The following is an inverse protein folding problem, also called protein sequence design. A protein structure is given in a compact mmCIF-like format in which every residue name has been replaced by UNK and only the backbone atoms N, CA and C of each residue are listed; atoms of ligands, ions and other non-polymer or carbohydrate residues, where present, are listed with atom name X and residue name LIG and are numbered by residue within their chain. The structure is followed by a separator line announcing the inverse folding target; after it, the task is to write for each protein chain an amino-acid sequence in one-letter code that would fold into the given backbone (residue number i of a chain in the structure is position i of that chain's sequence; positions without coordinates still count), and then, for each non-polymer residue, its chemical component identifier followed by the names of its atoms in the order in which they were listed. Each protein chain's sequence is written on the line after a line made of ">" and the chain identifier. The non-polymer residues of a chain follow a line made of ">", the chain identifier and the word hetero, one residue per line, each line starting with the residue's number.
data_IF_206346991860
#
_entry.id   IF_206346991860
#
_cell.length_a   1.000
_cell.length_b   1.000
_cell.length_c   1.000
_cell.angle_alpha   90.00
_cell.angle_beta   90.00
_cell.angle_gamma   90.00
#
_symmetry.space_group_name_H-M   'P 1'
#
loop_
_entity.id
_entity.type
_entity.pdbx_description
1 polymer ?
#
# COMPACT_ATOMS: atom_id res chain seq x y z
N UNK A 1 -24.17 19.26 -31.36
CA UNK A 1 -23.06 20.14 -29.99
C UNK A 1 -21.54 19.35 -30.54
N UNK A 2 -20.68 19.79 -31.12
CA UNK A 2 -19.37 19.19 -31.60
C UNK A 2 -18.78 18.98 -30.52
N UNK A 3 -18.14 17.94 -30.50
CA UNK A 3 -17.26 17.63 -29.09
C UNK A 3 -16.23 18.09 -29.83
N UNK A 4 -15.14 19.04 -29.17
CA UNK A 4 -13.85 19.52 -29.54
C UNK A 4 -12.75 18.34 -29.04
N UNK A 5 -11.62 18.61 -30.45
CA UNK A 5 -10.72 17.67 -30.07
C UNK A 5 -9.91 17.04 -28.63
N UNK A 6 -10.26 18.30 -27.93
CA UNK A 6 -9.42 18.44 -26.90
C UNK A 6 -10.33 17.58 -25.68
N UNK A 7 -11.58 17.71 -25.58
CA UNK A 7 -12.63 16.98 -25.63
C UNK A 7 -12.42 15.68 -25.67
N UNK A 8 -12.16 15.41 -26.40
CA UNK A 8 -12.28 13.88 -27.17
C UNK A 8 -10.45 13.15 -26.42
N UNK A 9 -9.86 14.10 -26.39
CA UNK A 9 -8.23 13.53 -25.58
C UNK A 9 -8.75 13.28 -24.46
N UNK A 10 -9.22 14.37 -23.37
CA UNK A 10 -8.95 14.18 -22.30
C UNK A 10 -10.10 12.80 -22.05
N UNK A 11 -10.97 12.60 -22.68
CA UNK A 11 -12.00 11.17 -22.35
C UNK A 11 -11.78 10.36 -23.06
N UNK A 12 -10.17 10.08 -23.91
CA UNK A 12 -9.64 8.91 -24.33
C UNK A 12 -9.00 7.85 -23.31
N UNK A 13 -8.66 6.49 -23.84
CA UNK A 13 -8.23 5.48 -23.12
C UNK A 13 -6.52 6.02 -22.63
N UNK A 14 -5.89 6.43 -23.93
CA UNK A 14 -4.46 6.95 -23.84
C UNK A 14 -4.16 8.32 -22.71
N UNK A 15 -5.37 9.29 -22.64
CA UNK A 15 -4.72 9.69 -21.24
C UNK A 15 -5.20 9.59 -20.17
N UNK A 16 -5.67 8.15 -20.05
CA UNK A 16 -6.01 7.66 -18.55
C UNK A 16 -4.21 7.19 -18.35
N UNK A 17 -3.40 7.01 -19.18
CA UNK A 17 -1.74 6.68 -18.97
C UNK A 17 -1.51 7.44 -17.89
N UNK A 18 -0.84 6.76 -16.81
CA UNK A 18 0.48 7.73 -15.60
C UNK A 18 0.97 7.04 -15.83
N UNK A 19 2.42 6.89 -16.06
CA UNK A 19 3.87 6.20 -15.37
C UNK A 19 4.19 6.21 -13.87
N UNK A 20 3.44 6.38 -12.76
CA UNK A 20 3.57 5.81 -11.58
C UNK A 20 3.04 4.92 -11.44
N UNK A 21 1.80 4.52 -12.03
CA UNK A 21 0.68 3.81 -12.04
C UNK A 21 1.28 2.49 -13.09
N UNK A 22 1.52 1.20 -12.26
CA UNK A 22 1.98 0.14 -13.33
C UNK A 22 0.67 -0.46 -13.74
N UNK A 23 -0.03 0.23 -14.59
CA UNK A 23 -1.06 -0.41 -15.10
C UNK A 23 -1.01 -1.27 -16.27
N UNK A 24 -1.71 -2.66 -16.40
CA UNK A 24 -1.89 -3.62 -17.08
C UNK A 24 -2.87 -3.06 -18.12
N UNK A 25 -2.19 -3.35 -19.42
CA UNK A 25 -2.66 -3.24 -20.84
C UNK A 25 -3.01 -4.72 -21.42
N UNK A 26 -3.95 -5.04 -22.25
CA UNK A 26 -4.32 -6.11 -22.74
C UNK A 26 -4.88 -5.11 -24.30
N UNK A 27 -4.47 -6.21 -25.18
CA UNK A 27 -5.14 -6.06 -26.79
C UNK A 27 -6.22 -7.55 -26.97
N UNK A 28 -6.84 -7.05 -28.28
CA UNK A 28 -7.59 -8.35 -28.90
C UNK A 28 -6.54 -9.16 -29.77
N UNK A 29 -7.03 -10.33 -29.75
CA UNK A 29 -5.83 -11.18 -30.86
C UNK A 29 -5.29 -10.96 -32.12
N UNK A 30 -6.43 -10.14 -33.17
CA UNK A 30 -6.09 -9.79 -34.40
C UNK A 30 -5.31 -8.52 -34.25
N UNK A 31 -5.48 -7.39 -33.54
CA UNK A 31 -4.68 -6.81 -33.02
C UNK A 31 -3.18 -6.58 -32.66
N UNK A 32 -2.91 -7.94 -31.50
CA UNK A 32 -1.78 -8.36 -31.04
C UNK A 32 -0.96 -8.75 -32.32
N UNK A 33 -1.51 -9.42 -33.38
CA UNK A 33 -0.80 -10.78 -34.55
C UNK A 33 -0.35 -9.00 -35.59
N UNK A 34 -0.77 -7.86 -35.20
CA UNK A 34 -0.12 -6.74 -35.92
C UNK A 34 0.88 -6.23 -34.74
N UNK A 35 0.66 -6.64 -33.77
CA UNK A 35 1.65 -5.40 -32.90
C UNK A 35 0.98 -4.23 -32.14
N UNK A 36 -0.21 -4.11 -32.71
CA UNK A 36 -1.46 -3.04 -32.24
C UNK A 36 -1.96 -2.89 -30.63
N UNK A 37 -1.22 -2.26 -30.01
CA UNK A 37 -1.64 -2.16 -28.67
C UNK A 37 -2.24 -0.79 -28.31
N UNK A 38 -2.62 0.03 -29.16
CA UNK A 38 -3.42 1.37 -28.91
C UNK A 38 -2.72 2.45 -28.57
N UNK A 39 -1.19 2.03 -29.15
CA UNK A 39 -0.16 2.89 -28.28
C UNK A 39 0.60 3.85 -29.36
N UNK A 40 1.50 4.29 -29.12
CA UNK A 40 2.23 5.73 -30.01
C UNK A 40 2.74 5.09 -30.83
N UNK A 41 3.07 3.52 -30.93
CA UNK A 41 3.71 3.11 -31.89
C UNK A 41 3.53 1.31 -31.39
N UNK A 42 3.78 0.55 -32.67
CA UNK A 42 2.71 -0.71 -32.96
C UNK A 42 4.34 -1.96 -32.04
N UNK A 43 3.88 -2.85 -30.88
CA UNK A 43 5.11 -3.80 -30.34
C UNK A 43 5.49 -4.15 -30.99
N UNK A 44 6.51 -5.37 -30.90
CA UNK A 44 7.71 -6.18 -31.84
C UNK A 44 6.05 -7.42 -31.61
N UNK A 45 5.93 -8.06 -33.01
CA UNK A 45 4.74 -9.61 -33.40
C UNK A 45 5.37 -10.53 -32.44
N UNK A 46 6.75 -10.63 -31.49
CA UNK A 46 7.08 -11.44 -31.22
C UNK A 46 6.71 -11.93 -29.55
N UNK A 47 6.08 -10.75 -29.16
CA UNK A 47 5.59 -10.62 -27.84
C UNK A 47 4.65 -12.00 -27.89
N UNK A 48 5.22 -13.02 -27.33
CA UNK A 48 3.96 -13.94 -26.59
C UNK A 48 2.58 -13.55 -25.49
N UNK A 49 3.24 -12.52 -24.76
CA UNK A 49 2.42 -12.25 -23.47
C UNK A 49 1.03 -11.61 -23.72
N UNK A 50 0.21 -11.40 -23.26
CA UNK A 50 -1.10 -10.88 -23.70
C UNK A 50 -1.35 -9.76 -22.01
N UNK A 51 -0.90 -9.53 -21.30
CA UNK A 51 -1.21 -8.52 -20.01
C UNK A 51 0.70 -8.09 -20.43
N UNK A 52 0.63 -6.90 -20.72
CA UNK A 52 1.76 -5.75 -20.39
C UNK A 52 1.54 -4.50 -19.78
N UNK A 53 2.48 -4.32 -18.93
CA UNK A 53 2.69 -3.07 -17.90
C UNK A 53 3.83 -2.04 -19.09
N UNK A 54 3.63 -0.33 -19.13
CA UNK A 54 3.97 0.40 -19.89
C UNK A 54 4.92 1.30 -19.30
N UNK A 55 5.77 1.51 -18.90
CA UNK A 55 6.97 2.38 -18.48
C UNK A 55 6.67 4.07 -18.90
N UNK A 56 6.42 4.08 -19.86
CA UNK A 56 6.77 5.50 -21.10
C UNK A 56 6.21 5.05 -22.23
N UNK A 57 5.01 6.04 -22.93
CA UNK A 57 5.00 6.24 -24.13
C UNK A 57 6.05 6.20 -25.26
N UNK A 58 6.77 6.81 -24.95
CA UNK A 58 8.16 6.98 -26.16
C UNK A 58 9.34 7.54 -24.93
N UNK A 59 10.10 6.81 -25.52
CA UNK A 59 11.85 7.50 -25.10
C UNK A 59 12.27 8.06 -26.19
N UNK A 60 13.84 8.88 -25.44
CA UNK A 60 14.33 9.72 -26.84
C UNK A 60 15.00 8.78 -27.99
N UNK A 61 15.16 6.94 -27.46
CA UNK A 61 14.97 6.40 -28.80
C UNK A 61 14.02 5.79 -29.27
N UNK A 62 13.43 6.61 -29.08
CA UNK A 62 12.15 5.96 -30.27
C UNK A 62 11.49 4.77 -29.88
N UNK A 63 11.39 4.10 -28.24
CA UNK A 63 11.14 3.03 -28.45
C UNK A 63 9.81 3.33 -27.39
N UNK A 64 9.01 1.94 -27.03
CA UNK A 64 8.50 2.19 -25.84
C UNK A 64 8.21 0.89 -24.94
N UNK A 65 8.78 0.74 -23.71
CA UNK A 65 9.84 0.32 -23.41
C UNK A 65 8.88 -0.55 -22.37
N UNK A 66 7.95 -1.34 -22.44
CA UNK A 66 7.46 -2.33 -21.81
C UNK A 66 7.57 -3.47 -21.33
N UNK A 67 7.21 -4.18 -20.23
CA UNK A 67 7.29 -5.26 -19.42
C UNK A 67 5.96 -6.30 -19.23
N UNK A 68 6.63 -7.76 -19.19
CA UNK A 68 4.84 -8.65 -18.88
C UNK A 68 4.51 -8.69 -17.96
N UNK A 69 3.52 -8.41 -18.14
CA UNK A 69 2.63 -8.08 -16.57
C UNK A 69 1.47 -9.71 -16.47
N UNK A 70 2.19 -10.83 -17.01
CA UNK A 70 1.15 -11.91 -16.69
C UNK A 70 1.59 -12.93 -15.59
N UNK A 71 2.45 -12.39 -14.51
CA UNK A 71 2.55 -12.46 -13.62
C UNK A 71 1.60 -12.18 -12.25
N UNK A 72 1.65 -10.70 -12.89
CA UNK A 72 0.34 -10.25 -11.59
C UNK A 72 -0.53 -10.44 -11.86
N UNK A 73 -1.27 -9.95 -13.27
CA UNK A 73 -2.48 -10.63 -13.62
C UNK A 73 -2.89 -11.95 -13.35
N UNK A 74 -2.18 -12.91 -13.49
CA UNK A 74 -2.31 -14.68 -12.92
C UNK A 74 -2.52 -14.25 -11.50
N UNK A 75 -1.68 -13.61 -10.75
CA UNK A 75 -1.69 -13.40 -9.20
C UNK A 75 -2.87 -12.77 -8.40
N UNK A 76 -3.54 -11.95 -9.32
CA UNK A 76 -4.54 -11.35 -8.87
C UNK A 76 -5.99 -12.64 -9.04
N UNK A 77 -6.00 -12.66 -10.21
CA UNK A 77 -6.87 -13.93 -10.79
C UNK A 77 -7.03 -15.51 -9.56
N UNK A 78 -5.23 -15.91 -9.38
CA UNK A 78 -5.43 -16.82 -8.18
C UNK A 78 -5.86 -16.35 -6.93
N UNK A 79 -5.74 -15.14 -6.60
CA UNK A 79 -5.95 -14.47 -5.19
C UNK A 79 -7.79 -14.29 -5.28
N UNK A 80 -8.42 -14.09 -6.12
CA UNK A 80 -9.74 -14.07 -6.16
C UNK A 80 -10.28 -15.10 -6.65
N UNK A 81 -9.83 -16.16 -7.34
CA UNK A 81 -9.88 -17.89 -6.87
C UNK A 81 -10.31 -18.63 -5.46
N UNK A 82 -9.06 -18.27 -4.92
CA UNK A 82 -8.54 -18.58 -3.64
C UNK A 82 -9.77 -17.79 -2.76
N UNK A 83 -9.84 -16.84 -2.51
CA UNK A 83 -10.32 -15.37 -1.96
C UNK A 83 -11.60 -15.41 -2.32
N UNK A 84 -12.92 -15.88 -2.52
CA UNK A 84 -13.98 -14.77 -3.20
C UNK A 84 -14.52 -13.87 -2.64
N UNK A 85 -14.61 -13.96 -1.51
CA UNK A 85 -15.39 -13.43 -0.29
C UNK A 85 -14.16 -12.65 0.55
N UNK A 86 -12.67 -12.26 0.02
CA UNK A 86 -12.27 -11.08 0.31
C UNK A 86 -12.90 -9.78 0.41
N UNK A 87 -13.06 -8.11 1.20
CA UNK A 87 -13.72 -7.25 0.30
C UNK A 87 -12.53 -6.21 0.65
N UNK A 88 -12.61 -5.76 -0.17
CA UNK A 88 -11.46 -4.54 -0.24
C UNK A 88 -11.22 -4.05 1.25
N UNK A 89 -10.14 -3.75 1.30
CA UNK A 89 -9.87 -3.07 2.83
C UNK A 89 -10.55 -1.62 2.41
N UNK A 90 -11.34 -1.20 3.51
CA UNK A 90 -12.25 -0.24 3.76
C UNK A 90 -10.90 1.16 3.45
N UNK A 91 -11.05 2.19 3.12
CA UNK A 91 -10.38 3.09 2.86
C UNK A 91 -10.01 3.67 4.34
N UNK A 92 -8.46 3.14 5.09
CA UNK A 92 -8.17 3.50 6.39
C UNK A 92 -7.40 5.33 5.63
N UNK A 93 -7.81 6.13 6.43
CA UNK A 93 -7.01 7.16 6.06
C UNK A 93 -5.68 6.87 6.69
N UNK A 94 -4.79 6.75 5.80
CA UNK A 94 -3.09 6.31 6.18
C UNK A 94 -2.73 7.92 6.79
N UNK A 95 -2.58 7.76 7.95
CA UNK A 95 -2.05 9.23 8.66
C UNK A 95 -0.71 8.84 8.32
N UNK A 96 0.05 9.37 7.18
CA UNK A 96 1.89 8.49 6.77
C UNK A 96 2.19 9.48 7.98
N UNK A 97 2.71 8.33 8.79
CA UNK A 97 3.82 9.11 9.77
C UNK A 97 5.16 9.53 9.02
N UNK A 98 5.43 10.53 9.03
CA UNK A 98 7.04 10.73 8.93
C UNK A 98 7.99 10.53 9.52
N UNK A 99 8.89 9.46 9.42
CA UNK A 99 10.11 9.23 10.08
C UNK A 99 11.42 10.48 10.19
N UNK A 100 11.29 11.08 11.18
CA UNK A 100 12.47 11.79 11.38
C UNK A 100 13.45 11.77 11.32
N UNK A 101 14.58 10.39 11.17
CA UNK A 101 15.41 10.15 10.91
C UNK A 101 15.53 9.67 9.48
N UNK A 102 14.77 9.56 7.94
CA UNK A 102 14.79 9.58 7.18
C UNK A 102 14.84 10.73 6.31
N UNK A 103 14.58 11.64 6.75
CA UNK A 103 14.11 12.58 6.31
C UNK A 103 15.43 13.70 5.82
N UNK A 104 14.80 14.19 4.80
CA UNK A 104 16.27 15.20 4.12
C UNK A 104 15.85 16.34 4.80
N UNK A 105 16.80 17.45 5.07
CA UNK A 105 17.07 18.86 5.11
C UNK A 105 15.78 19.88 4.80
N UNK A 106 15.59 20.02 3.29
CA UNK A 106 14.50 20.21 3.06
C UNK A 106 13.42 20.10 3.74
N UNK A 107 12.70 18.52 3.41
CA UNK A 107 12.15 18.03 4.19
C UNK A 107 11.43 18.38 6.12
N UNK A 108 12.87 18.50 6.49
CA UNK A 108 12.90 19.24 7.62
C UNK A 108 12.39 20.59 7.79
N UNK A 109 12.46 21.46 6.63
CA UNK A 109 12.76 22.82 6.84
C UNK A 109 10.99 22.88 6.50
N UNK A 110 10.52 22.05 5.71
CA UNK A 110 9.18 22.23 5.06
C UNK A 110 8.09 22.19 6.95
N UNK A 111 8.96 20.77 7.03
CA UNK A 111 7.95 20.29 8.96
C UNK A 111 7.87 21.34 9.66
N UNK A 112 9.22 22.35 9.72
CA UNK A 112 9.30 23.17 10.86
C UNK A 112 8.27 24.52 10.08
N UNK A 113 8.49 24.42 9.31
CA UNK A 113 7.19 25.46 8.96
C UNK A 113 6.07 25.22 8.86
N UNK A 114 5.45 23.87 8.88
CA UNK A 114 3.91 23.49 9.21
C UNK A 114 3.57 23.73 10.38
N UNK A 115 4.95 23.48 11.10
CA UNK A 115 5.10 23.40 12.95
C UNK A 115 4.61 24.93 13.43
N UNK A 116 5.21 26.16 12.90
CA UNK A 116 5.02 27.35 12.76
C UNK A 116 3.17 27.60 12.80
N UNK A 117 2.55 26.85 11.54
CA UNK A 117 1.55 27.40 11.43
C UNK A 117 0.81 26.94 12.24
N UNK A 118 0.84 25.12 12.87
CA UNK A 118 -0.25 24.69 13.57
C UNK A 118 0.41 25.12 15.11
N UNK A 119 1.01 25.87 15.11
CA UNK A 119 1.60 26.31 17.17
C UNK A 119 0.02 26.94 17.95
N UNK A 120 -0.70 27.38 17.07
CA UNK A 120 -1.54 28.01 17.80
C UNK A 120 -2.64 27.05 18.19
N UNK A 121 -3.24 25.70 17.26
CA UNK A 121 -3.72 25.00 17.03
C UNK A 121 -3.13 23.67 18.74
N UNK A 122 -1.83 23.73 18.79
CA UNK A 122 -1.35 23.11 20.07
C UNK A 122 -1.39 23.37 21.17
N UNK A 123 -1.20 24.80 21.44
CA UNK A 123 -1.44 25.91 22.22
C UNK A 123 -3.52 25.57 22.82
N UNK A 124 -4.38 25.93 21.77
CA UNK A 124 -5.41 25.40 22.57
C UNK A 124 -5.64 23.95 22.88
N UNK A 125 -4.94 22.60 22.33
CA UNK A 125 -4.77 21.51 22.78
C UNK A 125 -3.94 21.14 23.83
N UNK A 126 -3.07 22.00 24.53
CA UNK A 126 -2.60 22.15 25.76
C UNK A 126 -3.93 22.71 26.81
N UNK A 127 -4.76 23.74 26.09
CA UNK A 127 -4.98 24.55 27.17
C UNK A 127 -6.40 23.77 27.53
N UNK A 128 -6.90 23.10 26.36
CA UNK A 128 -7.73 21.90 26.94
C UNK A 128 -7.81 20.60 27.49
N UNK A 129 -6.83 20.44 27.80
CA UNK A 129 -5.91 19.32 28.54
C UNK A 129 -5.88 17.79 27.43
N UNK A 130 -6.11 18.28 26.00
CA UNK A 130 -5.88 17.04 24.95
C UNK A 130 -4.79 16.40 24.96
N UNK A 131 -3.94 17.04 24.70
CA UNK A 131 -2.40 16.93 24.49
C UNK A 131 -1.62 17.11 25.53
N UNK A 132 -0.51 16.53 26.14
CA UNK A 132 0.67 16.59 26.99
C UNK A 132 1.47 17.51 26.17
N UNK A 133 2.83 17.70 27.03
CA UNK A 133 3.43 19.07 26.28
C UNK A 133 4.73 18.30 25.80
N UNK A 134 4.88 17.07 25.62
CA UNK A 134 5.93 15.81 25.59
C UNK A 134 5.50 15.38 24.06
N UNK A 135 3.96 15.06 24.07
CA UNK A 135 3.32 14.50 23.00
C UNK A 135 3.37 15.84 21.71
N UNK A 136 4.26 16.28 21.41
CA UNK A 136 4.47 17.55 20.14
C UNK A 136 4.50 16.36 18.70
N UNK A 137 5.73 15.27 18.82
CA UNK A 137 5.67 14.67 17.89
C UNK A 137 4.48 13.73 17.42
N UNK A 138 3.99 13.48 18.31
CA UNK A 138 2.32 12.90 17.62
C UNK A 138 1.54 13.59 17.32
N UNK A 139 1.38 14.89 17.95
CA UNK A 139 0.35 15.88 17.27
C UNK A 139 0.91 16.49 15.98
N UNK A 140 2.24 16.18 15.79
CA UNK A 140 2.29 16.14 14.24
C UNK A 140 2.98 15.44 13.36
N UNK A 141 2.42 13.94 13.93
CA UNK A 141 2.19 12.51 13.08
C UNK A 141 3.60 12.69 12.56
N UNK A 142 4.51 12.80 13.87
CA UNK A 142 6.17 12.41 13.26
C UNK A 142 6.74 11.11 14.25
N UNK A 143 7.51 10.17 13.55
CA UNK A 143 7.86 9.11 14.28
C UNK A 143 9.30 9.12 14.49
N UNK A 144 9.66 9.23 15.81
CA UNK A 144 11.29 8.93 16.18
C UNK A 144 11.72 7.51 15.96
N UNK A 145 12.32 7.08 15.59
CA UNK A 145 13.10 5.45 15.70
C UNK A 145 13.99 5.88 17.03
N UNK A 146 12.76 5.50 18.50
CA UNK A 146 14.10 5.38 19.59
C UNK A 146 15.02 4.56 19.51
N UNK A 147 16.39 5.43 19.74
CA UNK A 147 17.32 4.59 19.94
C UNK A 147 17.80 3.56 21.07
N UNK A 148 17.25 2.39 21.07
CA UNK A 148 18.28 1.12 21.89
C UNK A 148 16.57 1.07 23.15
N UNK A 149 16.50 -0.52 23.44
CA UNK A 149 16.61 -0.78 24.64
C UNK A 149 15.50 -0.20 25.81
N UNK A 150 13.97 -0.49 25.38
CA UNK A 150 12.68 -0.16 26.45
C UNK A 150 11.51 -0.88 25.96
N UNK A 151 11.03 -1.36 26.88
CA UNK A 151 9.73 -2.34 26.39
C UNK A 151 8.53 -2.00 25.44
N UNK A 152 8.44 -2.92 24.65
CA UNK A 152 7.11 -2.69 23.74
C UNK A 152 5.57 -2.22 24.38
N UNK A 153 5.62 -0.92 24.52
CA UNK A 153 4.16 -0.63 24.58
C UNK A 153 3.02 -0.75 23.79
N UNK A 154 2.24 -2.29 24.24
CA UNK A 154 1.51 -2.57 23.14
C UNK A 154 0.46 -1.30 23.55
N UNK A 155 0.41 -0.64 23.23
CA UNK A 155 -1.09 0.22 23.62
C UNK A 155 -2.15 -0.37 23.22
N UNK A 156 -2.35 -1.50 23.10
CA UNK A 156 -4.24 -2.37 22.76
C UNK A 156 -4.91 -1.30 22.51
N UNK A 157 -5.38 -1.42 21.16
CA UNK A 157 -6.66 -1.28 20.66
C UNK A 157 -7.83 -2.28 21.64
N UNK A 158 -8.24 -1.65 22.43
CA UNK A 158 -9.11 -2.96 23.70
C UNK A 158 -10.12 -2.69 22.78
N UNK A 159 -10.96 -2.99 21.37
CA UNK A 159 -12.42 -3.32 21.21
C UNK A 159 -12.41 -4.35 22.79
N UNK A 160 -13.21 -3.91 23.48
CA UNK A 160 -14.02 -4.53 24.55
C UNK A 160 -15.76 -4.22 23.54
N UNK A 161 -16.92 -5.12 23.50
CA UNK A 161 -17.06 -5.91 23.94
C UNK A 161 -17.91 -7.06 23.57
N UNK A 162 -18.09 -8.43 23.40
CA UNK A 162 -18.63 -9.85 22.44
C UNK A 162 -18.41 -10.76 23.57
N UNK A 163 -19.31 -10.73 24.79
CA UNK A 163 -19.97 -11.98 25.43
C UNK A 163 -20.06 -13.03 25.15
N UNK A 164 -19.18 -14.48 24.65
CA UNK A 164 -20.06 -15.65 24.94
C UNK A 164 -18.72 -16.18 26.12
N UNK A 165 -19.87 -17.09 27.13
CA UNK A 165 -19.08 -17.49 28.30
C UNK A 165 -19.56 -19.33 28.20
N UNK A 166 -18.54 -19.53 28.19
CA UNK A 166 -18.66 -21.19 28.48
C UNK A 166 -17.59 -21.54 29.61
N UNK A 167 -17.79 -22.73 30.14
CA UNK A 167 -16.67 -23.26 31.04
C UNK A 167 -15.31 -24.19 31.24
N UNK A 168 -14.40 -24.10 31.62
CA UNK A 168 -13.72 -24.85 32.16
C UNK A 168 -13.87 -25.38 33.17
N UNK A 169 -13.60 -27.29 32.57
CA UNK A 169 -14.06 -28.19 33.94
C UNK A 169 -12.65 -28.72 34.07
N UNK A 170 -11.78 -28.35 35.27
CA UNK A 170 -10.46 -28.82 36.07
C UNK A 170 -10.86 -30.10 36.32
N UNK A 171 -9.80 -31.28 36.04
CA UNK A 171 -9.52 -32.31 36.58
C UNK A 171 -7.85 -32.58 36.91
N UNK A 172 -7.47 -32.34 38.22
CA UNK A 172 -6.33 -32.61 38.39
C UNK A 172 -5.55 -34.28 38.27
N UNK A 173 -4.70 -34.33 38.44
CA UNK A 173 -3.73 -35.47 38.63
C UNK A 173 -2.66 -36.23 37.95
N UNK A 174 -1.99 -37.13 37.43
CA UNK A 174 -0.59 -36.79 38.54
C UNK A 174 0.20 -37.89 37.85
N UNK A 175 1.34 -37.74 38.16
CA UNK A 175 2.36 -38.77 37.90
C UNK A 175 3.09 -40.21 37.82
N UNK A 176 3.63 -39.85 36.76
CA UNK A 176 4.10 -41.44 36.05
C UNK A 176 5.47 -41.47 35.73
N UNK A 177 6.87 -41.74 36.68
CA UNK A 177 8.05 -41.60 36.13
C UNK A 177 7.64 -42.71 35.01
N UNK A 178 8.15 -43.52 33.95
CA UNK A 178 8.72 -44.35 33.55
C UNK A 178 9.87 -44.09 32.09
N UNK A 179 11.23 -43.95 32.51
CA UNK A 179 12.28 -44.31 31.48
C UNK A 179 11.85 -45.89 30.65
N UNK A 180 12.39 -45.59 29.00
CA UNK A 180 12.72 -46.05 28.28
C UNK A 180 13.46 -46.55 27.64
N UNK A 181 14.87 -46.72 27.43
CA UNK A 181 15.37 -46.76 26.67
C UNK A 181 15.17 -47.85 25.82
N UNK A 182 15.60 -47.69 24.25
CA UNK A 182 16.65 -48.86 23.57
C UNK A 182 16.11 -49.08 22.21
N UNK A 183 17.22 -48.75 21.07
CA UNK A 183 17.31 -49.39 20.24
C UNK A 183 16.79 -49.42 18.76
N UNK A 184 17.87 -49.37 17.95
CA UNK A 184 17.91 -49.56 16.48
C UNK A 184 16.65 -48.66 15.22
#
# INVERSE_FOLDING_TARGET
>A
MERSFSHLLRTSRLATFDKNISQIYTTSGKAKAIGDWGLKRNLPTVLRTHFLTIEQLDTAEHQTPFQSASSDFLFLQRWKENFPRSRPPQPQPVTVKKDLSTMTDKEFEKLLETAREKRQEWKTALSKGEVRSDEHLRFMNILTRHSKGGAIDTETSQATIGTSRSPSTTTNNSTGAGSNSRVK
#
